data_IF_216971233295
#
_entry.id   IF_216971233295
#
_cell.length_a   1.000
_cell.length_b   1.000
_cell.length_c   1.000
_cell.angle_alpha   90.00
_cell.angle_beta   90.00
_cell.angle_gamma   90.00
#
_symmetry.space_group_name_H-M   'P 1'
#
loop_
_entity.id
_entity.type
_entity.pdbx_description
1 polymer ?
#
# COMPACT_ATOMS: atom_id res chain seq x y z
N UNK A 1 -22.64 -17.08 5.39
CA UNK A 1 -21.94 -17.97 5.95
C UNK A 1 -21.90 -18.54 4.09
N UNK A 2 -21.18 -19.19 3.26
CA UNK A 2 -21.00 -19.62 2.23
C UNK A 2 -20.83 -21.20 2.08
N UNK A 3 -21.97 -21.88 1.25
CA UNK A 3 -21.77 -22.86 0.85
C UNK A 3 -20.39 -23.55 0.43
N UNK A 4 -19.87 -24.71 0.81
CA UNK A 4 -19.28 -25.46 -0.21
C UNK A 4 -19.25 -24.90 -1.52
N UNK A 5 -19.92 -25.40 -2.58
CA UNK A 5 -20.49 -25.28 -3.66
C UNK A 5 -20.37 -23.62 -4.33
N UNK A 6 -20.50 -22.84 -3.27
CA UNK A 6 -19.86 -21.33 -3.63
C UNK A 6 -18.70 -21.26 -3.76
N UNK A 7 -18.10 -21.73 -3.06
CA UNK A 7 -16.72 -21.42 -2.77
C UNK A 7 -15.87 -22.15 -3.62
N UNK A 8 -16.35 -23.40 -4.48
CA UNK A 8 -15.58 -24.55 -5.63
C UNK A 8 -16.13 -23.28 -6.94
N UNK A 9 -17.07 -22.66 -6.94
CA UNK A 9 -17.60 -21.76 -7.76
C UNK A 9 -16.53 -20.47 -7.81
N UNK A 10 -16.41 -19.98 -6.82
CA UNK A 10 -15.86 -18.65 -6.43
C UNK A 10 -14.95 -18.40 -5.23
N UNK A 11 -13.62 -18.83 -5.18
CA UNK A 11 -13.45 -18.88 -3.81
C UNK A 11 -12.56 -17.61 -3.31
N UNK A 12 -12.57 -17.84 -1.98
CA UNK A 12 -12.35 -16.51 -1.12
C UNK A 12 -11.03 -15.70 -1.89
N UNK A 13 -11.21 -14.43 -1.60
CA UNK A 13 -10.13 -13.55 -1.95
C UNK A 13 -9.63 -12.30 -0.90
N UNK A 14 -8.40 -12.45 -0.59
CA UNK A 14 -7.94 -11.01 0.41
C UNK A 14 -8.11 -10.26 0.11
N UNK A 15 -8.31 -9.26 1.12
CA UNK A 15 -8.61 -8.02 0.47
C UNK A 15 -7.42 -7.00 0.76
N UNK A 16 -6.64 -6.48 -0.65
CA UNK A 16 -5.86 -5.79 -1.18
C UNK A 16 -5.28 -4.72 0.07
N UNK A 17 -3.92 -4.96 0.75
CA UNK A 17 -3.99 -3.70 1.60
C UNK A 17 -2.71 -2.82 0.62
N UNK A 18 -2.86 -1.40 0.91
CA UNK A 18 -2.07 -0.28 0.79
C UNK A 18 -1.05 -0.12 1.23
N UNK A 19 -0.05 0.29 0.71
CA UNK A 19 1.34 0.07 1.09
C UNK A 19 1.77 2.22 1.30
N UNK A 20 1.43 2.88 2.30
CA UNK A 20 1.35 4.10 2.54
C UNK A 20 2.76 4.69 2.33
N UNK A 21 3.99 3.72 1.90
CA UNK A 21 5.32 4.10 1.59
C UNK A 21 5.42 3.38 0.21
N UNK A 22 4.87 4.15 -1.10
CA UNK A 22 4.69 3.09 -2.29
C UNK A 22 5.98 3.55 -2.72
N UNK A 23 6.47 5.27 -2.62
CA UNK A 23 7.57 5.75 -3.25
C UNK A 23 9.23 4.86 -3.16
N UNK A 24 8.92 4.04 -2.00
CA UNK A 24 10.04 3.23 -1.57
C UNK A 24 10.24 1.78 -2.91
N UNK A 25 9.29 1.50 -3.11
CA UNK A 25 9.05 0.13 -3.84
C UNK A 25 9.28 -0.77 -3.21
N UNK A 26 9.85 -1.11 -1.85
CA UNK A 26 9.97 -2.21 -1.16
C UNK A 26 11.42 -2.00 -0.82
N UNK A 27 12.40 -1.11 -0.89
CA UNK A 27 13.95 -0.92 -0.56
C UNK A 27 13.60 -0.30 0.72
N UNK A 28 14.61 -0.06 1.75
CA UNK A 28 14.44 0.31 3.03
C UNK A 28 14.51 1.90 2.75
N UNK A 29 15.88 1.96 1.53
CA UNK A 29 15.94 3.45 1.80
C UNK A 29 16.25 3.97 0.40
N UNK A 30 15.71 4.85 -0.20
CA UNK A 30 16.10 5.62 -1.50
C UNK A 30 16.54 6.86 -1.72
N UNK A 31 17.85 6.83 -2.51
CA UNK A 31 18.28 8.50 -2.55
C UNK A 31 17.38 8.97 -3.51
N UNK A 32 17.67 11.35 -3.12
CA UNK A 32 16.66 11.60 -3.84
C UNK A 32 17.56 13.24 -3.72
N UNK A 33 17.08 14.08 -4.64
CA UNK A 33 18.09 15.44 -4.68
C UNK A 33 16.77 16.07 -4.37
N UNK A 34 16.67 17.12 -3.76
CA UNK A 34 15.87 18.03 -3.11
C UNK A 34 15.34 19.24 -4.13
N UNK A 35 14.16 19.57 -4.57
CA UNK A 35 14.17 20.36 -5.51
C UNK A 35 13.44 21.80 -4.66
N UNK A 36 13.36 21.90 -3.56
CA UNK A 36 13.17 23.31 -2.79
C UNK A 36 12.86 23.07 -1.47
N UNK A 37 13.74 24.06 -1.09
CA UNK A 37 14.04 23.44 0.78
C UNK A 37 13.62 24.94 1.15
N UNK A 38 12.34 25.00 2.72
CA UNK A 38 11.36 25.86 2.57
C UNK A 38 10.96 25.07 4.28
N UNK A 39 9.89 26.29 5.11
CA UNK A 39 10.41 25.73 6.45
C UNK A 39 8.19 25.91 6.27
N UNK A 40 7.86 25.25 7.60
CA UNK A 40 6.20 24.75 7.62
C UNK A 40 5.84 24.86 8.83
N UNK A 41 5.28 25.52 9.35
CA UNK A 41 4.24 25.93 10.43
C UNK A 41 3.26 24.69 11.33
N UNK A 42 3.70 24.05 12.23
CA UNK A 42 2.63 22.75 12.50
C UNK A 42 1.20 23.19 12.77
N UNK A 43 0.35 22.17 12.95
CA UNK A 43 -0.84 21.97 13.11
C UNK A 43 -0.90 22.49 14.80
#
# INVERSE_FOLDING_TARGET
>A
MPTINQLVRKGRRDKIAKVKTAALKGSPQRRGVCTRVYTTTPK
#
